data_IF_843192251380
#
_entry.id   IF_843192251380
#
_cell.length_a   1.000
_cell.length_b   1.000
_cell.length_c   1.000
_cell.angle_alpha   90.00
_cell.angle_beta   90.00
_cell.angle_gamma   90.00
#
_symmetry.space_group_name_H-M   'P 1'
#
loop_
_entity.id
_entity.type
_entity.pdbx_description
1 polymer ?
#
# COMPACT_ATOMS: atom_id res chain seq x y z
N UNK A 1 -6.72 -7.54 -8.63
CA UNK A 1 -6.89 -7.18 -6.66
C UNK A 1 -6.43 -6.55 -6.58
N UNK A 2 -7.02 -5.46 -5.54
CA UNK A 2 -6.78 -4.48 -4.81
C UNK A 2 -7.15 -5.17 -3.42
N UNK A 3 -5.91 -3.94 -3.00
CA UNK A 3 -5.89 -4.09 -1.58
C UNK A 3 -5.05 -2.68 -1.30
N UNK A 4 -5.60 -2.07 0.05
CA UNK A 4 -5.53 -1.01 0.39
C UNK A 4 -5.07 -0.63 1.96
N UNK A 5 -4.13 0.21 2.47
CA UNK A 5 -3.36 0.67 3.92
C UNK A 5 -3.65 1.85 4.11
N UNK A 6 -3.01 2.24 4.77
CA UNK A 6 -2.40 3.87 4.97
C UNK A 6 -1.19 3.79 5.51
N UNK A 7 -0.44 4.68 5.35
CA UNK A 7 1.45 4.71 4.81
C UNK A 7 2.32 4.50 6.11
N UNK A 8 1.59 4.30 7.25
CA UNK A 8 2.13 3.96 8.53
C UNK A 8 2.04 2.61 8.72
N UNK A 9 1.52 1.68 8.07
CA UNK A 9 1.62 0.24 7.92
C UNK A 9 2.88 0.07 7.48
N UNK A 10 3.74 0.29 7.65
CA UNK A 10 5.21 0.19 6.95
C UNK A 10 5.63 -1.90 7.21
N UNK A 11 5.15 -2.31 7.62
CA UNK A 11 5.32 -4.05 7.77
C UNK A 11 4.62 -4.50 6.81
N UNK A 12 3.21 -4.02 6.74
CA UNK A 12 2.57 -4.56 5.44
C UNK A 12 2.68 -3.73 4.42
N UNK A 13 3.07 -2.78 4.27
CA UNK A 13 3.60 -1.87 2.90
C UNK A 13 4.78 -3.13 2.13
N UNK A 14 5.60 -3.47 3.01
CA UNK A 14 6.56 -4.35 2.42
C UNK A 14 5.88 -5.40 2.01
N UNK A 15 4.78 -6.43 2.80
CA UNK A 15 4.48 -7.57 1.84
C UNK A 15 3.61 -7.45 1.10
N UNK A 16 2.95 -6.61 0.59
CA UNK A 16 2.05 -6.18 -0.41
C UNK A 16 3.37 -5.59 -1.79
N UNK A 17 4.51 -4.93 -1.18
CA UNK A 17 5.24 -4.91 -2.87
C UNK A 17 6.08 -6.18 -2.90
N UNK A 18 6.19 -6.80 -1.58
CA UNK A 18 7.23 -8.19 -2.53
C UNK A 18 6.18 -9.21 -2.79
N UNK A 19 5.14 -9.52 -2.69
CA UNK A 19 3.85 -9.90 -3.47
C UNK A 19 3.84 -9.45 -4.81
N UNK A 20 4.35 -7.98 -5.14
CA UNK A 20 3.74 -7.14 -6.21
C UNK A 20 3.08 -6.75 -6.62
N UNK A 21 2.05 -6.29 -5.68
CA UNK A 21 1.63 -5.64 -6.02
C UNK A 21 1.96 -4.20 -6.05
N UNK A 22 1.58 -3.00 -6.45
CA UNK A 22 2.06 -1.55 -7.04
C UNK A 22 0.88 -0.57 -6.33
N UNK A 23 1.53 0.66 -6.10
CA UNK A 23 0.66 1.33 -5.32
C UNK A 23 -0.06 2.50 -6.84
N UNK A 24 -1.24 2.90 -6.61
CA UNK A 24 -1.95 3.61 -7.79
C UNK A 24 -2.40 4.62 -7.89
N UNK A 25 -2.75 4.68 -6.30
CA UNK A 25 -3.27 6.00 -5.81
C UNK A 25 -2.71 6.41 -4.56
N UNK A 26 -2.73 7.65 -3.97
CA UNK A 26 -2.49 8.16 -3.46
C UNK A 26 -3.06 9.00 -2.65
N UNK A 27 -4.30 8.78 -1.22
CA UNK A 27 -5.06 9.80 -0.79
C UNK A 27 -4.27 11.24 0.50
N UNK A 28 -3.98 11.74 0.39
CA UNK A 28 -2.77 12.48 1.25
C UNK A 28 -3.69 13.00 2.44
N UNK A 29 -2.93 13.12 3.66
CA UNK A 29 -3.85 12.78 4.43
C UNK A 29 -5.11 12.84 5.35
N UNK A 30 -5.00 11.36 5.01
CA UNK A 30 -6.22 10.36 5.20
C UNK A 30 -6.65 10.12 6.81
N UNK A 31 -5.32 9.97 7.50
CA UNK A 31 -5.60 9.37 8.87
C UNK A 31 -4.32 10.30 9.74
N UNK A 32 -4.99 10.51 11.16
CA UNK A 32 -4.11 10.76 12.24
C UNK A 32 -4.13 9.65 12.91
N UNK A 33 -2.75 9.72 13.68
CA UNK A 33 -2.76 9.02 14.78
C UNK A 33 -1.36 9.63 15.55
N UNK A 34 -1.61 9.48 16.60
CA UNK A 34 -0.30 10.22 17.84
C UNK A 34 -0.10 11.76 17.04
N UNK A 35 -0.75 12.53 16.84
CA UNK A 35 -0.97 14.01 16.20
C UNK A 35 0.23 13.51 14.93
N UNK A 36 0.47 12.18 14.10
CA UNK A 36 1.30 12.19 13.16
C UNK A 36 0.19 12.13 11.41
N UNK A 37 0.41 12.88 10.42
CA UNK A 37 -0.34 12.57 9.30
C UNK A 37 0.11 11.31 8.79
N UNK A 38 -0.89 10.37 7.96
CA UNK A 38 -0.53 9.62 7.43
C UNK A 38 -1.75 9.38 5.90
N UNK A 39 -1.24 9.05 4.74
CA UNK A 39 -1.93 9.16 3.78
C UNK A 39 -2.29 7.70 3.74
N UNK A 40 -3.79 7.22 2.69
CA UNK A 40 -4.61 6.24 2.52
C UNK A 40 -4.11 6.00 1.05
N UNK A 41 -3.03 4.36 1.44
CA UNK A 41 -2.35 3.90 0.31
C UNK A 41 -3.66 3.06 -0.88
N UNK A 42 -3.52 2.77 -1.92
CA UNK A 42 -4.20 1.92 -3.15
C UNK A 42 -3.25 1.13 -3.49
N UNK A 43 -3.30 -0.12 -3.94
CA UNK A 43 -2.57 -1.14 -4.63
C UNK A 43 -3.03 -2.12 -5.49
N UNK A 44 -2.35 -2.19 -6.49
CA UNK A 44 -3.16 -3.21 -7.54
C UNK A 44 -2.01 -4.10 -7.69
N UNK A 45 -2.38 -5.19 -7.84
CA UNK A 45 -1.77 -6.45 -8.01
C UNK A 45 -0.99 -6.65 -9.29
N UNK A 46 -0.14 -6.47 -9.83
CA UNK A 46 0.62 -6.68 -10.73
C UNK A 46 0.63 -8.38 -11.29
N UNK A 47 -0.09 -8.89 -12.11
CA UNK A 47 -0.11 -10.51 -12.11
C UNK A 47 0.95 -10.96 -12.67
N UNK A 48 1.80 -10.41 -13.91
CA UNK A 48 3.00 -10.57 -14.12
C UNK A 48 4.15 -10.63 -13.19
N UNK A 49 4.64 -9.80 -12.45
CA UNK A 49 5.24 -9.52 -11.46
C UNK A 49 5.05 -11.00 -9.96
N UNK A 50 3.61 -11.09 -9.70
CA UNK A 50 3.29 -12.30 -8.76
C UNK A 50 3.58 -13.29 -9.92
N UNK A 51 3.37 -13.88 -11.39
CA UNK A 51 3.30 -15.00 -12.10
C UNK A 51 5.01 -15.71 -11.72
N UNK A 52 5.99 -14.23 -11.93
CA UNK A 52 7.21 -14.65 -11.90
C UNK A 52 7.81 -14.39 -10.34
N UNK A 53 6.97 -14.63 -9.38
CA UNK A 53 7.66 -15.45 -7.94
C UNK A 53 7.75 -16.52 -7.80
#
# INVERSE_FOLDING_TARGET
VYTETWSGNERVIGLIEKIGFKEIQREVGFRIVDGISYDGLLFKLNIEKFKAL
#
